data_IF_439583792305
#
_entry.id   IF_439583792305
#
_cell.length_a   1.000
_cell.length_b   1.000
_cell.length_c   1.000
_cell.angle_alpha   90.00
_cell.angle_beta   90.00
_cell.angle_gamma   90.00
#
_symmetry.space_group_name_H-M   'P 1'
#
loop_
_entity.id
_entity.type
_entity.pdbx_description
1 polymer ?
#
# COMPACT_ATOMS: atom_id res chain seq x y z
N UNK A 1 -9.74 1.63 -23.44
CA UNK A 1 -10.70 1.98 -21.81
C UNK A 1 -9.88 1.54 -20.87
N UNK A 2 -9.05 2.32 -20.14
CA UNK A 2 -8.28 1.88 -18.70
C UNK A 2 -9.50 1.80 -17.69
N UNK A 3 -9.34 0.62 -17.07
CA UNK A 3 -10.26 -0.31 -15.84
C UNK A 3 -9.93 0.55 -15.28
N UNK A 4 -10.96 0.97 -14.37
CA UNK A 4 -11.61 1.63 -12.71
C UNK A 4 -10.19 1.28 -12.26
N UNK A 5 -9.97 -0.14 -11.75
CA UNK A 5 -8.82 -0.67 -11.03
C UNK A 5 -7.59 0.19 -11.49
N UNK A 6 -7.02 0.44 -12.65
CA UNK A 6 -5.85 1.06 -12.99
C UNK A 6 -5.84 2.70 -12.42
N UNK A 7 -6.87 3.35 -12.35
CA UNK A 7 -6.99 4.31 -12.34
C UNK A 7 -6.79 4.40 -11.18
N UNK A 8 -7.57 3.79 -9.85
CA UNK A 8 -7.68 3.97 -8.53
C UNK A 8 -6.08 2.77 -7.92
N UNK A 9 -5.05 2.66 -8.89
CA UNK A 9 -3.95 1.86 -8.31
C UNK A 9 -3.30 3.65 -9.12
N UNK A 10 -3.49 4.38 -10.34
CA UNK A 10 -2.49 5.37 -10.26
C UNK A 10 -2.76 6.18 -9.36
N UNK A 11 -3.95 6.44 -9.23
CA UNK A 11 -4.28 7.59 -8.13
C UNK A 11 -3.99 7.26 -6.72
N UNK A 12 -3.84 5.81 -5.81
CA UNK A 12 -3.17 5.44 -5.04
C UNK A 12 -1.63 5.87 -5.26
N UNK A 13 -0.71 5.52 -6.16
CA UNK A 13 0.85 5.83 -6.36
C UNK A 13 0.93 6.95 -6.19
N UNK A 14 0.22 8.02 -6.90
CA UNK A 14 0.21 9.25 -6.60
C UNK A 14 0.35 10.22 -5.22
N UNK A 15 -0.95 9.64 -4.85
CA UNK A 15 -1.12 10.98 -3.77
C UNK A 15 -0.67 9.92 -2.17
N UNK A 16 -0.88 8.28 -2.63
CA UNK A 16 0.15 8.07 -0.97
C UNK A 16 1.51 7.48 -1.05
N UNK A 17 1.86 7.24 -2.37
CA UNK A 17 3.44 6.73 -2.26
C UNK A 17 4.76 7.74 -3.06
N UNK A 18 4.05 8.66 -3.38
CA UNK A 18 5.02 9.64 -4.50
C UNK A 18 5.55 10.47 -3.33
N UNK A 19 5.85 10.39 -2.03
CA UNK A 19 7.26 10.92 -1.17
C UNK A 19 7.32 9.38 -0.05
N UNK A 20 7.46 8.40 -0.99
CA UNK A 20 7.81 6.66 -0.11
C UNK A 20 8.77 6.29 -0.86
N UNK A 21 9.09 5.36 -0.22
CA UNK A 21 10.39 4.44 -0.64
C UNK A 21 9.49 3.80 -2.31
N UNK A 22 8.70 3.60 -1.96
CA UNK A 22 7.78 3.15 -3.52
C UNK A 22 7.70 4.16 -4.11
N UNK A 23 8.01 5.25 -4.22
CA UNK A 23 7.67 6.78 -5.67
C UNK A 23 8.01 5.88 -7.27
N UNK A 24 8.96 5.56 -6.91
CA UNK A 24 9.65 4.83 -8.36
C UNK A 24 8.88 3.86 -8.87
N UNK A 25 8.37 2.57 -8.02
CA UNK A 25 7.52 1.78 -8.36
C UNK A 25 6.63 2.00 -9.54
N UNK A 26 6.78 0.96 -10.10
CA UNK A 26 5.28 1.13 -11.36
C UNK A 26 4.30 0.27 -11.00
N UNK A 27 3.22 0.22 -11.55
CA UNK A 27 1.82 0.00 -11.08
C UNK A 27 1.60 -1.97 -10.95
N UNK A 28 2.21 -2.17 -11.67
CA UNK A 28 2.95 -3.84 -12.21
C UNK A 28 3.68 -4.54 -10.80
N UNK A 29 4.20 -3.11 -10.62
CA UNK A 29 5.54 -3.57 -9.00
C UNK A 29 4.63 -3.49 -8.09
N UNK A 30 3.81 -2.74 -7.87
CA UNK A 30 3.04 -2.08 -6.52
C UNK A 30 1.39 -3.33 -6.75
N UNK A 31 1.40 -3.55 -7.63
CA UNK A 31 0.10 -4.49 -7.60
C UNK A 31 0.40 -6.20 -7.35
N UNK A 32 2.00 -6.20 -7.90
CA UNK A 32 2.51 -7.85 -7.06
C UNK A 32 3.72 -7.57 -6.23
N UNK A 33 3.55 -6.79 -5.52
CA UNK A 33 5.13 -6.86 -4.60
C UNK A 33 4.12 -5.94 -3.70
N UNK A 34 3.29 -5.47 -3.47
CA UNK A 34 3.22 -4.35 -2.41
C UNK A 34 1.60 -4.86 -1.81
N UNK A 35 0.31 -5.24 -2.85
CA UNK A 35 -0.70 -5.61 -2.65
C UNK A 35 -0.80 -6.82 -2.27
N UNK A 36 0.23 -7.56 -2.94
CA UNK A 36 0.23 -8.98 -2.10
C UNK A 36 0.71 -9.62 -0.83
N UNK A 37 0.86 -8.38 0.12
CA UNK A 37 1.35 -8.23 1.68
C UNK A 37 0.07 -8.57 1.70
N UNK A 38 -0.34 -9.56 2.36
CA UNK A 38 -1.07 -10.21 3.10
C UNK A 38 -1.53 -9.53 4.68
N UNK A 39 -2.23 -9.07 4.83
CA UNK A 39 -2.37 -7.91 6.39
C UNK A 39 -3.87 -7.62 7.05
N UNK A 40 -3.95 -7.44 8.28
CA UNK A 40 -4.79 -6.98 8.85
C UNK A 40 -5.05 -5.38 9.30
N UNK A 41 -5.57 -4.87 9.08
CA UNK A 41 -6.34 -3.19 9.59
C UNK A 41 -7.62 -3.56 10.30
N UNK A 42 -6.93 -3.36 11.86
CA UNK A 42 -7.87 -3.13 13.16
C UNK A 42 -8.40 -1.66 12.97
N UNK A 43 -9.75 -1.07 12.83
CA UNK A 43 -10.22 -0.29 13.12
C UNK A 43 -11.30 -0.61 14.48
N UNK A 44 -11.00 0.99 15.23
CA UNK A 44 -12.40 1.38 16.03
C UNK A 44 -12.71 2.46 16.26
N UNK A 45 -13.70 2.23 15.67
CA UNK A 45 -15.35 2.97 15.15
C UNK A 45 -14.40 3.18 13.82
N UNK A 46 -14.24 4.33 13.52
CA UNK A 46 -13.75 5.45 11.85
C UNK A 46 -12.52 5.11 12.27
N UNK A 47 -11.45 5.42 13.24
CA UNK A 47 -10.15 5.50 13.33
C UNK A 47 -9.67 4.27 12.76
N UNK A 48 -8.36 4.12 11.85
CA UNK A 48 -7.49 2.99 12.23
C UNK A 48 -6.68 2.87 13.14
N UNK A 49 -6.49 2.01 14.34
CA UNK A 49 -5.60 1.75 15.66
C UNK A 49 -4.58 1.22 15.05
N UNK A 50 -4.65 -0.09 14.37
CA UNK A 50 -3.49 -1.00 14.00
C UNK A 50 -3.37 -1.47 12.65
N UNK A 51 -2.11 -1.46 12.17
CA UNK A 51 -1.47 -2.31 11.37
C UNK A 51 -0.74 -3.51 11.12
N UNK A 52 -1.00 -4.57 10.86
CA UNK A 52 -0.10 -5.74 10.77
C UNK A 52 -0.47 -6.02 9.70
N UNK A 53 0.68 -6.47 9.07
CA UNK A 53 1.40 -7.00 8.26
C UNK A 53 2.32 -8.45 8.54
N UNK A 54 1.62 -9.19 7.24
CA UNK A 54 2.44 -10.41 7.15
C UNK A 54 4.03 -10.34 6.68
N UNK A 55 4.87 -10.45 8.08
CA UNK A 55 6.21 -10.00 8.26
C UNK A 55 7.11 -10.68 6.91
N UNK A 56 6.91 -12.02 6.47
CA UNK A 56 7.47 -12.62 5.52
C UNK A 56 7.55 -11.89 4.64
N UNK A 57 6.67 -10.92 3.82
CA UNK A 57 6.98 -10.14 2.80
C UNK A 57 7.88 -8.91 2.92
N UNK A 58 9.27 -8.98 1.57
CA UNK A 58 10.47 -8.48 2.31
C UNK A 58 10.46 -6.57 2.29
N UNK A 59 9.18 -6.02 1.96
CA UNK A 59 8.80 -4.95 1.86
C UNK A 59 7.74 -4.41 3.06
N UNK A 60 7.46 -5.17 3.69
CA UNK A 60 6.20 -5.37 4.92
C UNK A 60 6.55 -4.35 5.70
N UNK A 61 7.99 -3.96 6.25
CA UNK A 61 8.57 -3.03 6.95
C UNK A 61 8.70 -1.54 6.25
N UNK A 62 8.57 -1.56 5.50
CA UNK A 62 8.91 -0.24 4.41
C UNK A 62 7.92 0.33 4.10
N UNK A 63 6.41 -0.54 4.04
CA UNK A 63 5.28 -0.14 4.12
C UNK A 63 4.37 0.13 5.42
N UNK A 64 4.43 -0.78 6.47
CA UNK A 64 3.88 0.14 7.47
C UNK A 64 4.49 1.25 7.74
N UNK A 65 5.66 1.92 7.48
CA UNK A 65 6.15 3.38 8.04
C UNK A 65 5.57 4.17 6.86
N UNK A 66 5.08 3.65 5.86
CA UNK A 66 4.64 4.73 4.86
C UNK A 66 2.62 4.91 4.80
N UNK A 67 1.73 3.85 5.88
CA UNK A 67 0.89 3.60 5.81
C UNK A 67 0.60 4.05 7.63
N UNK A 68 1.40 4.68 8.32
CA UNK A 68 1.31 5.20 9.63
C UNK A 68 2.17 7.09 9.78
N UNK A 69 2.43 7.11 7.86
CA UNK A 69 3.16 8.62 8.14
C UNK A 69 1.95 9.57 7.91
#
# INVERSE_FOLDING_TARGET
>A
MTDLAHNLLADFRYCSLANSAFADWGLKRIVRDLLQILGLLVFENTQLKRIELLTTHSCAAELLIELIA
#
